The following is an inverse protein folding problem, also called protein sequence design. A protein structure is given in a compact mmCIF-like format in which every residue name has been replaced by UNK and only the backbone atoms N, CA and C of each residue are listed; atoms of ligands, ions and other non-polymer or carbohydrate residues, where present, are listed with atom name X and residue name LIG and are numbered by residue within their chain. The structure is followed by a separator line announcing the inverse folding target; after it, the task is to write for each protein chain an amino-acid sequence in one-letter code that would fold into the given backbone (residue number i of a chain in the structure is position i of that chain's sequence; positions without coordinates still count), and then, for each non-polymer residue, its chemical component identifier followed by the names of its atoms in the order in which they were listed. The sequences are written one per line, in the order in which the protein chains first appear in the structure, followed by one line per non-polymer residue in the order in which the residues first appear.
data_IF_873808043235
#
_entry.id   IF_873808043235
#
_cell.length_a   1.000
_cell.length_b   1.000
_cell.length_c   1.000
_cell.angle_alpha   90.00
_cell.angle_beta   90.00
_cell.angle_gamma   90.00
#
_symmetry.space_group_name_H-M   'P 1'
#
loop_
_entity.id
_entity.type
_entity.pdbx_description
1 polymer ?
2 non-polymer ?
3 water ?
#
# COMPACT_ATOMS: atom_id res chain seq x y z
N UNK A 2 5.78 -11.06 20.48
CA UNK A 2 6.11 -9.77 19.77
C UNK A 2 7.59 -9.47 19.51
N UNK A 3 8.45 -9.88 20.43
CA UNK A 3 9.85 -9.42 20.50
C UNK A 3 10.76 -10.59 20.12
N UNK A 4 11.60 -10.40 19.12
CA UNK A 4 12.49 -11.45 18.65
C UNK A 4 13.89 -11.21 19.23
N UNK A 5 14.43 -12.25 19.82
CA UNK A 5 15.81 -12.25 20.33
C UNK A 5 16.73 -12.18 19.06
N UNK A 6 17.71 -11.26 19.09
CA UNK A 6 18.57 -10.98 17.90
C UNK A 6 19.41 -12.18 17.47
N UNK A 7 19.66 -13.08 18.41
CA UNK A 7 20.38 -14.28 18.11
C UNK A 7 19.65 -15.20 17.13
N UNK A 8 18.35 -14.96 16.93
CA UNK A 8 17.49 -15.77 16.10
C UNK A 8 17.47 -15.29 14.66
N UNK A 9 18.12 -14.14 14.39
CA UNK A 9 18.17 -13.54 13.06
C UNK A 9 19.59 -13.56 12.46
N UNK A 10 19.60 -13.85 11.18
CA UNK A 10 20.74 -13.72 10.33
C UNK A 10 20.38 -12.75 9.23
N UNK A 11 21.19 -11.69 9.11
CA UNK A 11 21.02 -10.68 8.03
C UNK A 11 21.85 -11.12 6.84
N UNK A 12 21.35 -10.96 5.63
CA UNK A 12 22.15 -11.35 4.48
C UNK A 12 22.52 -10.11 3.69
N UNK A 13 21.76 -9.77 2.67
CA UNK A 13 22.10 -8.73 1.77
C UNK A 13 21.00 -7.66 1.76
N UNK A 14 21.37 -6.43 1.46
CA UNK A 14 20.40 -5.36 1.20
C UNK A 14 19.55 -5.71 -0.04
N UNK A 15 18.25 -5.42 0.05
CA UNK A 15 17.30 -5.65 -1.03
C UNK A 15 16.47 -4.39 -1.14
N UNK A 16 15.84 -4.21 -2.31
CA UNK A 16 14.92 -3.09 -2.51
C UNK A 16 15.58 -1.83 -3.06
N UNK A 17 14.74 -0.94 -3.57
CA UNK A 17 15.21 0.34 -4.14
C UNK A 17 15.07 1.51 -3.17
N UNK A 18 14.78 1.26 -1.89
CA UNK A 18 14.79 2.34 -0.89
C UNK A 18 13.47 3.00 -0.61
N UNK A 19 12.39 2.50 -1.20
CA UNK A 19 11.05 3.00 -0.90
C UNK A 19 10.54 2.58 0.49
N UNK A 20 11.17 1.58 1.08
CA UNK A 20 10.95 1.25 2.51
C UNK A 20 12.24 1.45 3.38
N UNK A 21 13.21 2.19 2.88
CA UNK A 21 14.46 2.43 3.60
C UNK A 21 15.44 1.26 3.47
N UNK A 22 16.17 1.05 4.58
CA UNK A 22 17.17 0.04 4.70
C UNK A 22 16.50 -1.29 5.06
N UNK A 23 16.49 -2.23 4.09
CA UNK A 23 15.92 -3.55 4.23
C UNK A 23 17.00 -4.56 3.87
N UNK A 24 17.12 -5.60 4.69
CA UNK A 24 17.89 -6.79 4.35
C UNK A 24 17.02 -8.00 4.10
N UNK A 25 17.50 -8.89 3.22
CA UNK A 25 17.01 -10.27 3.22
C UNK A 25 17.54 -10.95 4.49
N UNK A 26 16.73 -11.73 5.17
CA UNK A 26 17.26 -12.45 6.30
C UNK A 26 16.68 -13.81 6.45
N UNK A 27 17.20 -14.54 7.44
CA UNK A 27 16.62 -15.79 7.91
C UNK A 27 16.27 -15.69 9.37
N UNK A 28 15.15 -16.26 9.74
CA UNK A 28 14.71 -16.27 11.10
C UNK A 28 14.63 -17.71 11.59
N UNK A 29 15.38 -18.08 12.66
CA UNK A 29 15.31 -19.43 13.29
C UNK A 29 15.07 -20.49 12.22
N UNK A 30 16.18 -20.87 11.61
CA UNK A 30 16.27 -20.97 10.16
C UNK A 30 15.50 -22.18 9.59
N UNK A 31 15.23 -22.21 8.28
CA UNK A 31 15.73 -21.25 7.29
C UNK A 31 14.56 -20.50 6.61
N UNK A 32 13.76 -19.82 7.43
CA UNK A 32 12.61 -19.03 6.99
C UNK A 32 13.09 -17.66 6.45
N UNK A 33 12.87 -17.36 5.16
CA UNK A 33 13.23 -16.02 4.63
C UNK A 33 12.32 -14.92 5.19
N UNK A 34 12.90 -13.80 5.60
CA UNK A 34 12.15 -12.64 6.13
C UNK A 34 12.80 -11.45 5.45
N UNK A 35 12.14 -10.30 5.54
CA UNK A 35 12.68 -9.02 5.18
C UNK A 35 12.88 -8.30 6.52
N UNK A 36 14.09 -7.81 6.72
CA UNK A 36 14.37 -7.08 7.95
C UNK A 36 14.58 -5.63 7.66
N UNK A 37 13.87 -4.81 8.41
CA UNK A 37 13.94 -3.42 8.16
C UNK A 37 14.50 -2.68 9.40
N UNK A 38 15.64 -2.04 9.21
CA UNK A 38 16.27 -1.23 10.28
C UNK A 38 15.60 0.13 10.47
N UNK A 39 15.30 0.47 11.72
CA UNK A 39 14.68 1.75 12.05
C UNK A 39 15.47 2.56 13.10
N UNK A 40 15.13 3.84 13.26
CA UNK A 40 15.78 4.75 14.21
C UNK A 40 15.51 4.44 15.69
N UNK A 41 16.46 4.82 16.53
CA UNK A 41 16.54 4.36 17.90
C UNK A 41 15.38 4.83 18.78
N UNK A 42 15.04 6.11 18.73
CA UNK A 42 14.15 6.66 19.78
C UNK A 42 12.93 7.46 19.30
N UNK A 43 12.35 7.03 18.18
CA UNK A 43 11.12 7.64 17.62
C UNK A 43 9.83 7.34 18.42
N UNK A 44 9.84 6.36 19.33
CA UNK A 44 8.58 5.93 19.97
C UNK A 44 8.57 5.75 21.47
N UNK A 45 9.59 5.13 22.04
CA UNK A 45 9.52 4.60 23.40
C UNK A 45 9.07 3.14 23.31
N UNK A 46 9.69 2.32 24.14
CA UNK A 46 9.62 0.90 23.98
C UNK A 46 8.21 0.39 24.15
N UNK A 47 7.44 1.03 25.03
CA UNK A 47 6.16 0.48 25.38
C UNK A 47 5.15 0.68 24.26
N UNK A 48 5.00 1.92 23.82
CA UNK A 48 4.15 2.25 22.67
C UNK A 48 4.49 1.39 21.49
N UNK A 49 5.79 1.31 21.20
CA UNK A 49 6.35 0.53 20.09
C UNK A 49 5.97 -0.95 20.15
N UNK A 50 6.05 -1.52 21.35
CA UNK A 50 5.79 -2.92 21.50
C UNK A 50 4.31 -3.14 21.36
N UNK A 51 3.53 -2.23 21.94
CA UNK A 51 2.07 -2.32 21.91
C UNK A 51 1.58 -2.16 20.47
N UNK A 52 2.26 -1.34 19.66
CA UNK A 52 1.88 -1.17 18.26
C UNK A 52 2.38 -2.32 17.35
N UNK A 53 3.50 -2.94 17.69
CA UNK A 53 3.90 -4.17 17.00
C UNK A 53 2.87 -5.28 17.27
N UNK A 54 2.39 -5.39 18.50
CA UNK A 54 1.37 -6.40 18.85
C UNK A 54 0.04 -6.17 18.11
N UNK A 55 -0.39 -4.92 18.01
CA UNK A 55 -1.62 -4.57 17.27
C UNK A 55 -1.48 -4.92 15.78
N UNK A 56 -0.38 -4.46 15.16
CA UNK A 56 0.00 -4.85 13.78
C UNK A 56 0.03 -6.37 13.54
N UNK A 57 0.62 -7.13 14.46
CA UNK A 57 0.72 -8.60 14.28
C UNK A 57 -0.66 -9.25 14.32
N UNK A 58 -1.60 -8.61 15.00
CA UNK A 58 -2.98 -9.09 15.10
C UNK A 58 -3.71 -8.94 13.74
N UNK A 59 -3.52 -7.81 13.06
CA UNK A 59 -4.01 -7.58 11.68
C UNK A 59 -3.40 -8.54 10.63
N UNK A 60 -3.98 -9.75 10.61
CA UNK A 60 -3.43 -10.91 9.91
C UNK A 60 -4.35 -11.29 8.76
N UNK A 61 -3.94 -10.98 7.54
CA UNK A 61 -4.80 -11.22 6.39
C UNK A 61 -3.81 -11.50 5.26
N UNK A 62 -4.09 -12.50 4.38
CA UNK A 62 -3.15 -12.81 3.29
C UNK A 62 -2.90 -11.69 2.27
N UNK A 63 -3.72 -10.64 2.26
CA UNK A 63 -3.45 -9.46 1.41
C UNK A 63 -2.70 -8.34 2.14
N UNK A 64 -2.24 -8.62 3.36
CA UNK A 64 -1.45 -7.66 4.11
C UNK A 64 -0.12 -8.30 4.38
N UNK A 65 0.93 -7.58 4.08
CA UNK A 65 2.29 -8.03 4.42
C UNK A 65 2.44 -8.12 5.93
N UNK A 66 2.71 -9.33 6.43
CA UNK A 66 2.75 -9.62 7.88
C UNK A 66 4.00 -9.14 8.60
N UNK A 67 3.76 -8.55 9.78
CA UNK A 67 4.80 -8.32 10.74
C UNK A 67 4.99 -9.59 11.57
N UNK A 68 6.19 -10.14 11.54
CA UNK A 68 6.55 -11.30 12.39
C UNK A 68 7.01 -10.93 13.81
N UNK A 69 7.62 -9.76 13.93
CA UNK A 69 8.03 -9.24 15.23
C UNK A 69 9.08 -8.14 15.13
N UNK A 70 9.71 -7.89 16.26
CA UNK A 70 10.46 -6.70 16.45
C UNK A 70 11.73 -7.11 17.25
N UNK A 71 12.88 -6.61 16.83
CA UNK A 71 14.13 -6.94 17.50
C UNK A 71 14.68 -5.65 18.09
N UNK A 72 14.67 -5.55 19.41
CA UNK A 72 15.12 -4.31 20.05
C UNK A 72 16.17 -4.46 21.16
N UNK A 73 16.60 -5.68 21.44
CA UNK A 73 17.59 -5.95 22.47
C UNK A 73 18.89 -5.19 22.22
N UNK A 74 19.35 -5.22 20.97
CA UNK A 74 20.57 -4.56 20.55
C UNK A 74 20.26 -3.51 19.48
N UNK A 75 21.15 -2.54 19.31
CA UNK A 75 21.05 -1.55 18.24
C UNK A 75 21.98 -1.96 17.07
N UNK A 76 21.59 -1.62 15.86
CA UNK A 76 20.33 -1.02 15.39
C UNK A 76 19.11 -1.96 15.61
N UNK A 77 17.95 -1.37 15.87
CA UNK A 77 16.75 -2.12 16.14
C UNK A 77 16.02 -2.31 14.82
N UNK A 78 15.21 -3.36 14.74
CA UNK A 78 14.50 -3.62 13.50
C UNK A 78 13.10 -4.28 13.55
N UNK A 79 12.42 -4.20 12.40
CA UNK A 79 11.17 -4.90 12.11
C UNK A 79 11.44 -6.15 11.24
N UNK A 80 10.87 -7.28 11.66
CA UNK A 80 10.94 -8.51 10.92
C UNK A 80 9.59 -8.76 10.19
N UNK A 81 9.65 -8.79 8.86
CA UNK A 81 8.46 -8.84 8.01
C UNK A 81 8.48 -10.10 7.17
N UNK A 82 7.29 -10.45 6.70
CA UNK A 82 7.12 -11.36 5.60
C UNK A 82 7.99 -10.96 4.39
N UNK A 83 8.77 -11.92 3.89
CA UNK A 83 9.50 -11.68 2.66
C UNK A 83 8.61 -11.79 1.44
N UNK A 84 8.67 -10.77 0.56
CA UNK A 84 7.86 -10.70 -0.63
C UNK A 84 8.74 -10.85 -1.90
N UNK A 85 8.55 -11.97 -2.53
CA UNK A 85 9.46 -12.50 -3.55
C UNK A 85 9.76 -11.51 -4.65
N UNK A 86 8.77 -10.71 -5.03
CA UNK A 86 8.90 -9.89 -6.24
C UNK A 86 8.87 -8.40 -6.01
N UNK A 87 9.22 -7.96 -4.79
CA UNK A 87 9.57 -6.58 -4.58
C UNK A 87 8.38 -5.63 -4.58
N UNK A 88 8.67 -4.37 -4.83
CA UNK A 88 7.70 -3.26 -4.77
C UNK A 88 6.90 -3.20 -6.07
N UNK A 89 5.58 -3.06 -5.95
CA UNK A 89 4.61 -3.10 -7.03
C UNK A 89 4.90 -2.00 -8.07
N UNK A 90 5.32 -0.84 -7.60
CA UNK A 90 5.63 0.26 -8.52
C UNK A 90 6.74 -0.13 -9.51
N UNK A 91 7.87 -0.66 -8.99
CA UNK A 91 8.94 -1.22 -9.85
C UNK A 91 8.52 -2.45 -10.64
N UNK A 92 7.79 -3.37 -10.01
CA UNK A 92 7.25 -4.54 -10.71
C UNK A 92 6.46 -4.07 -11.97
N UNK A 93 5.59 -3.10 -11.79
CA UNK A 93 4.76 -2.61 -12.90
C UNK A 93 5.55 -1.91 -13.97
N UNK A 94 6.49 -1.05 -13.53
CA UNK A 94 7.27 -0.21 -14.44
C UNK A 94 8.26 -1.00 -15.29
N UNK A 95 8.97 -1.93 -14.70
CA UNK A 95 9.92 -2.69 -15.48
C UNK A 95 9.26 -3.61 -16.50
N UNK A 96 7.99 -3.96 -16.27
CA UNK A 96 7.33 -4.97 -17.07
C UNK A 96 6.19 -4.39 -17.89
N UNK A 97 6.21 -3.09 -18.10
CA UNK A 97 5.25 -2.41 -18.92
C UNK A 97 5.09 -3.10 -20.29
N UNK A 98 3.86 -3.22 -20.77
CA UNK A 98 3.54 -4.01 -21.96
C UNK A 98 3.31 -5.53 -21.78
N UNK A 99 3.44 -6.08 -20.57
CA UNK A 99 3.39 -7.57 -20.42
C UNK A 99 2.24 -8.04 -19.54
N UNK A 100 1.30 -7.15 -19.24
CA UNK A 100 0.16 -7.51 -18.40
C UNK A 100 -1.12 -7.48 -19.21
N UNK A 101 -1.94 -8.54 -19.10
CA UNK A 101 -3.36 -8.45 -19.52
C UNK A 101 -4.15 -7.51 -18.58
N UNK A 102 -5.11 -6.79 -19.14
CA UNK A 102 -6.08 -6.02 -18.31
C UNK A 102 -6.63 -6.86 -17.15
N UNK A 103 -6.92 -8.14 -17.40
CA UNK A 103 -7.48 -9.02 -16.35
C UNK A 103 -6.51 -9.17 -15.18
N UNK A 104 -5.22 -9.22 -15.52
CA UNK A 104 -4.16 -9.34 -14.53
C UNK A 104 -4.04 -8.07 -13.72
N UNK A 105 -4.20 -6.95 -14.37
CA UNK A 105 -4.18 -5.66 -13.66
C UNK A 105 -5.40 -5.51 -12.79
N UNK A 106 -6.54 -6.05 -13.22
CA UNK A 106 -7.72 -5.89 -12.38
C UNK A 106 -7.61 -6.77 -11.12
N UNK A 107 -7.07 -7.97 -11.29
CA UNK A 107 -6.79 -8.88 -10.15
C UNK A 107 -5.84 -8.27 -9.09
N UNK A 108 -4.95 -7.39 -9.52
CA UNK A 108 -4.03 -6.72 -8.62
C UNK A 108 -4.82 -5.75 -7.75
N UNK A 109 -5.70 -4.98 -8.36
CA UNK A 109 -6.65 -4.07 -7.63
C UNK A 109 -7.60 -4.81 -6.71
N UNK A 110 -8.04 -6.00 -7.13
CA UNK A 110 -8.81 -6.87 -6.23
C UNK A 110 -8.00 -7.30 -4.95
N UNK A 111 -6.75 -7.73 -5.13
CA UNK A 111 -5.86 -8.02 -4.00
C UNK A 111 -5.77 -6.86 -3.00
N UNK A 112 -5.43 -5.67 -3.46
CA UNK A 112 -5.37 -4.52 -2.56
C UNK A 112 -6.72 -4.21 -1.88
N UNK A 113 -7.79 -4.30 -2.67
CA UNK A 113 -9.07 -3.93 -2.17
C UNK A 113 -9.48 -4.86 -1.01
N UNK A 114 -9.12 -6.13 -1.16
CA UNK A 114 -9.37 -7.17 -0.14
C UNK A 114 -8.59 -6.93 1.15
N UNK A 115 -7.29 -6.56 1.03
CA UNK A 115 -6.56 -6.17 2.23
C UNK A 115 -7.19 -4.94 2.89
N UNK A 116 -7.47 -3.92 2.09
CA UNK A 116 -8.09 -2.68 2.56
C UNK A 116 -9.50 -2.86 3.18
N UNK A 117 -10.28 -3.79 2.66
CA UNK A 117 -11.62 -4.08 3.20
C UNK A 117 -11.51 -4.77 4.58
N UNK A 118 -10.44 -5.51 4.76
CA UNK A 118 -10.09 -6.01 6.08
C UNK A 118 -9.67 -4.90 7.10
N UNK A 119 -8.83 -3.96 6.68
CA UNK A 119 -8.47 -2.85 7.53
C UNK A 119 -9.67 -1.99 7.89
N UNK A 120 -10.48 -1.66 6.87
CA UNK A 120 -11.72 -0.89 6.97
C UNK A 120 -12.58 -1.55 8.07
N UNK A 121 -12.80 -2.84 7.94
CA UNK A 121 -13.60 -3.60 8.92
C UNK A 121 -13.00 -3.63 10.35
N UNK A 122 -11.67 -3.56 10.51
CA UNK A 122 -11.05 -3.45 11.83
C UNK A 122 -10.96 -2.00 12.34
N UNK A 123 -11.56 -1.08 11.61
CA UNK A 123 -11.50 0.37 11.89
C UNK A 123 -10.06 0.87 11.79
N UNK A 124 -9.29 0.33 10.83
CA UNK A 124 -7.92 0.81 10.66
C UNK A 124 -7.81 1.64 9.41
N UNK A 125 -7.31 2.86 9.59
CA UNK A 125 -7.08 3.80 8.50
C UNK A 125 -5.62 3.69 8.08
N UNK A 126 -5.42 3.48 6.79
CA UNK A 126 -4.08 3.39 6.25
C UNK A 126 -3.35 4.79 6.22
N UNK A 127 -3.94 5.76 5.55
CA UNK A 127 -3.42 7.15 5.42
C UNK A 127 -2.33 7.40 4.40
N UNK A 128 -1.80 6.36 3.80
CA UNK A 128 -0.78 6.58 2.81
C UNK A 128 -0.84 5.42 1.85
N UNK A 129 -2.03 5.11 1.37
CA UNK A 129 -2.12 4.02 0.41
C UNK A 129 -1.61 4.47 -0.98
N UNK A 130 -0.78 3.64 -1.62
CA UNK A 130 -0.16 3.98 -2.93
C UNK A 130 0.56 2.75 -3.46
N UNK A 131 0.86 2.67 -4.75
CA UNK A 131 1.54 1.49 -5.34
C UNK A 131 2.89 1.23 -4.70
N UNK A 132 3.65 2.29 -4.41
CA UNK A 132 4.93 2.22 -3.69
C UNK A 132 4.87 1.54 -2.31
N UNK A 133 3.66 1.50 -1.70
CA UNK A 133 3.49 0.85 -0.38
C UNK A 133 2.95 -0.56 -0.48
N UNK A 134 2.80 -1.07 -1.71
CA UNK A 134 2.39 -2.45 -1.93
C UNK A 134 3.54 -3.28 -2.47
N UNK A 135 3.46 -4.58 -2.17
CA UNK A 135 4.52 -5.53 -2.50
C UNK A 135 3.92 -6.74 -3.19
N UNK A 136 4.76 -7.41 -3.97
CA UNK A 136 4.36 -8.54 -4.82
C UNK A 136 4.98 -9.83 -4.35
N UNK A 137 4.14 -10.83 -4.20
CA UNK A 137 4.57 -12.08 -3.59
C UNK A 137 4.52 -13.28 -4.49
N UNK A 138 4.45 -14.44 -3.85
CA UNK A 138 4.27 -15.74 -4.47
C UNK A 138 3.05 -15.78 -5.40
N UNK A 139 3.26 -16.36 -6.57
CA UNK A 139 2.23 -16.38 -7.62
C UNK A 139 1.71 -15.00 -7.96
N UNK A 140 2.58 -14.01 -7.78
CA UNK A 140 2.29 -12.59 -8.08
C UNK A 140 1.08 -11.96 -7.37
N UNK A 141 0.80 -12.45 -6.18
CA UNK A 141 -0.24 -11.87 -5.32
C UNK A 141 0.31 -10.50 -4.95
N UNK A 142 -0.57 -9.52 -4.78
CA UNK A 142 -0.18 -8.18 -4.32
C UNK A 142 -0.58 -8.03 -2.85
N UNK A 143 0.30 -7.46 -2.04
CA UNK A 143 -0.09 -7.21 -0.66
C UNK A 143 0.21 -5.80 -0.25
N UNK A 144 -0.61 -5.29 0.66
CA UNK A 144 -0.55 -3.92 1.15
C UNK A 144 0.35 -3.90 2.36
N UNK A 145 1.14 -2.87 2.44
CA UNK A 145 2.02 -2.66 3.57
C UNK A 145 1.87 -1.23 4.09
N UNK A 146 2.72 -0.86 5.05
CA UNK A 146 2.75 0.48 5.64
C UNK A 146 1.48 0.90 6.34
N UNK A 147 0.77 -0.04 6.94
CA UNK A 147 -0.43 0.33 7.67
C UNK A 147 -0.21 0.41 9.19
N UNK A 148 1.02 0.15 9.64
CA UNK A 148 1.35 0.34 11.04
C UNK A 148 2.78 0.78 11.13
N UNK A 149 3.21 1.16 12.33
CA UNK A 149 4.60 1.57 12.54
C UNK A 149 5.05 2.67 11.53
N UNK A 150 4.13 3.58 11.19
CA UNK A 150 4.38 4.59 10.13
C UNK A 150 5.37 5.71 10.57
N UNK A 151 5.64 5.80 11.87
CA UNK A 151 6.72 6.63 12.44
C UNK A 151 8.08 5.93 12.25
N UNK A 166 4.74 15.34 2.44
CA UNK A 166 3.28 15.10 2.24
C UNK A 166 2.93 14.68 0.77
N UNK A 167 2.31 13.48 0.60
CA UNK A 167 1.88 13.01 -0.72
C UNK A 167 0.45 13.49 -1.10
N UNK A 168 0.38 14.76 -1.48
CA UNK A 168 -0.86 15.36 -1.94
C UNK A 168 -1.51 14.63 -3.13
N UNK A 169 -0.69 14.09 -4.01
CA UNK A 169 -1.19 13.31 -5.17
C UNK A 169 -2.10 12.12 -4.84
N UNK A 170 -2.08 11.65 -3.60
CA UNK A 170 -2.85 10.47 -3.19
C UNK A 170 -3.94 10.85 -2.22
N UNK A 171 -3.95 12.12 -1.83
CA UNK A 171 -4.74 12.63 -0.73
C UNK A 171 -6.10 13.03 -1.27
N UNK A 172 -7.13 12.70 -0.53
CA UNK A 172 -8.44 13.23 -0.85
C UNK A 172 -8.42 14.75 -0.55
N UNK A 173 -9.40 15.51 -1.10
CA UNK A 173 -9.48 16.91 -0.81
C UNK A 173 -9.57 17.25 0.70
N UNK A 174 -10.24 16.44 1.52
CA UNK A 174 -10.39 16.78 2.93
C UNK A 174 -9.10 16.39 3.72
N UNK A 175 -8.28 15.53 3.16
CA UNK A 175 -6.95 15.22 3.73
C UNK A 175 -5.97 16.33 3.39
N UNK A 176 -5.91 16.78 2.14
CA UNK A 176 -4.98 17.86 1.81
C UNK A 176 -5.40 19.26 2.30
N UNK A 177 -6.68 19.47 2.57
CA UNK A 177 -7.20 20.67 3.18
C UNK A 177 -7.08 20.72 4.72
N UNK A 178 -7.44 19.60 5.39
CA UNK A 178 -7.52 19.60 6.88
C UNK A 178 -7.16 18.31 7.53
N UNK A 179 -6.38 17.46 6.83
CA UNK A 179 -5.93 16.20 7.43
C UNK A 179 -7.09 15.41 8.00
N UNK A 180 -8.21 15.40 7.28
CA UNK A 180 -9.41 14.70 7.73
C UNK A 180 -9.49 13.28 7.19
N UNK A 181 -8.84 12.38 7.92
CA UNK A 181 -8.59 10.99 7.45
C UNK A 181 -9.72 10.07 7.79
N UNK A 182 -10.00 9.08 6.93
CA UNK A 182 -11.02 8.09 7.17
C UNK A 182 -10.83 6.95 6.15
N UNK A 183 -11.64 5.92 6.30
CA UNK A 183 -11.58 4.81 5.36
C UNK A 183 -12.02 5.31 4.02
N UNK A 184 -12.85 6.34 4.02
CA UNK A 184 -13.24 6.97 2.76
C UNK A 184 -12.13 7.77 2.05
N UNK A 185 -11.23 8.39 2.83
CA UNK A 185 -10.03 8.99 2.24
C UNK A 185 -9.05 7.97 1.81
N UNK A 186 -9.01 6.83 2.46
CA UNK A 186 -8.27 5.69 1.87
C UNK A 186 -8.85 5.25 0.48
N UNK A 187 -10.16 5.38 0.28
CA UNK A 187 -10.81 4.96 -0.97
C UNK A 187 -10.34 5.90 -2.12
N UNK A 188 -10.22 7.19 -1.81
CA UNK A 188 -9.69 8.10 -2.79
C UNK A 188 -8.29 7.63 -3.21
N UNK A 189 -7.40 7.41 -2.24
CA UNK A 189 -6.08 6.91 -2.51
C UNK A 189 -6.06 5.63 -3.33
N UNK A 190 -6.99 4.71 -3.03
CA UNK A 190 -7.11 3.45 -3.78
C UNK A 190 -7.53 3.70 -5.26
N UNK A 191 -8.30 4.75 -5.52
CA UNK A 191 -8.56 5.15 -6.90
C UNK A 191 -7.28 5.45 -7.63
N UNK A 192 -6.41 6.18 -6.97
CA UNK A 192 -5.14 6.60 -7.56
C UNK A 192 -4.22 5.40 -7.75
N UNK A 193 -4.21 4.50 -6.78
CA UNK A 193 -3.47 3.25 -6.90
C UNK A 193 -3.99 2.46 -8.09
N UNK A 194 -5.31 2.41 -8.28
CA UNK A 194 -5.90 1.74 -9.46
C UNK A 194 -5.35 2.35 -10.77
N UNK A 195 -5.21 3.67 -10.79
CA UNK A 195 -4.69 4.37 -11.98
C UNK A 195 -3.23 4.00 -12.19
N UNK A 196 -2.44 3.95 -11.11
CA UNK A 196 -1.02 3.54 -11.16
C UNK A 196 -0.91 2.11 -11.68
N UNK A 197 -1.79 1.23 -11.24
CA UNK A 197 -1.76 -0.15 -11.73
C UNK A 197 -2.09 -0.25 -13.21
N UNK A 198 -3.21 0.36 -13.64
CA UNK A 198 -3.68 0.25 -15.01
C UNK A 198 -2.82 1.00 -16.01
N UNK A 199 -2.15 2.03 -15.53
CA UNK A 199 -1.15 2.74 -16.38
C UNK A 199 0.22 2.07 -16.30
N UNK A 200 0.31 0.90 -15.64
CA UNK A 200 1.56 0.11 -15.57
C UNK A 200 2.70 0.94 -14.90
N UNK A 201 2.35 1.61 -13.79
CA UNK A 201 3.27 2.30 -12.90
C UNK A 201 3.69 3.70 -13.32
N UNK A 202 2.81 4.44 -13.99
CA UNK A 202 3.10 5.85 -14.35
C UNK A 202 2.92 6.71 -13.10
N UNK A 203 3.57 7.87 -13.03
CA UNK A 203 3.46 8.75 -11.87
C UNK A 203 2.21 9.64 -12.07
N UNK A 204 1.27 9.62 -11.12
CA UNK A 204 0.08 10.49 -11.28
C UNK A 204 0.41 11.99 -11.28
N UNK A 205 -0.27 12.81 -12.09
CA UNK A 205 -0.06 14.25 -12.06
C UNK A 205 1.44 14.55 -12.12
N UNK A 206 2.15 13.87 -13.03
CA UNK A 206 3.62 13.85 -13.00
C UNK A 206 4.35 15.21 -13.07
N UNK A 207 3.92 16.12 -13.93
CA UNK A 207 4.59 17.41 -13.99
C UNK A 207 3.86 18.53 -13.25
N UNK A 208 3.10 18.15 -12.24
CA UNK A 208 2.26 19.14 -11.57
C UNK A 208 2.86 19.37 -10.21
N UNK A 209 2.94 20.61 -9.77
CA UNK A 209 3.30 20.88 -8.39
C UNK A 209 2.12 20.59 -7.49
N UNK A 210 2.44 20.45 -6.21
CA UNK A 210 1.44 20.19 -5.18
C UNK A 210 0.24 21.16 -5.23
N UNK A 211 0.48 22.48 -5.39
CA UNK A 211 -0.62 23.42 -5.36
C UNK A 211 -1.47 23.39 -6.65
N UNK A 212 -0.87 23.00 -7.76
CA UNK A 212 -1.60 22.80 -9.02
C UNK A 212 -2.51 21.55 -8.94
N UNK A 213 -2.00 20.48 -8.37
CA UNK A 213 -2.83 19.29 -8.12
C UNK A 213 -4.11 19.72 -7.34
N UNK A 214 -3.85 20.42 -6.22
CA UNK A 214 -4.85 20.94 -5.29
C UNK A 214 -5.90 21.79 -5.98
N UNK A 215 -5.44 22.73 -6.80
CA UNK A 215 -6.31 23.64 -7.56
C UNK A 215 -7.06 22.86 -8.66
N UNK A 216 -6.36 22.04 -9.47
CA UNK A 216 -7.05 21.19 -10.47
C UNK A 216 -8.11 20.25 -9.82
N UNK A 217 -7.73 19.51 -8.78
CA UNK A 217 -8.75 18.63 -8.15
C UNK A 217 -9.99 19.47 -7.75
N UNK A 218 -9.77 20.62 -7.08
CA UNK A 218 -10.89 21.51 -6.67
C UNK A 218 -11.82 21.91 -7.82
N UNK A 219 -11.28 22.03 -9.02
CA UNK A 219 -12.03 22.46 -10.18
C UNK A 219 -12.78 21.30 -10.84
N UNK A 220 -12.54 20.06 -10.43
CA UNK A 220 -13.23 18.92 -11.05
C UNK A 220 -12.35 18.06 -11.97
N UNK A 221 -11.12 18.50 -12.22
CA UNK A 221 -10.10 17.67 -12.90
C UNK A 221 -9.83 16.30 -12.21
N UNK A 222 -9.71 15.26 -13.04
CA UNK A 222 -9.41 13.90 -12.61
C UNK A 222 -8.42 13.22 -13.53
N UNK A 223 -7.68 12.28 -12.97
CA UNK A 223 -6.72 11.56 -13.77
C UNK A 223 -7.42 10.99 -15.00
N UNK A 224 -6.72 11.04 -16.15
CA UNK A 224 -7.19 10.51 -17.40
C UNK A 224 -7.31 8.99 -17.36
N UNK A 225 -8.10 8.44 -18.29
CA UNK A 225 -8.32 7.00 -18.36
C UNK A 225 -7.10 6.32 -18.98
N UNK A 226 -6.42 5.44 -18.22
CA UNK A 226 -5.41 4.61 -18.88
C UNK A 226 -5.97 3.74 -19.98
N UNK A 227 -5.19 3.60 -21.03
CA UNK A 227 -5.52 2.77 -22.15
C UNK A 227 -6.01 1.39 -21.82
N UNK A 228 -5.37 0.69 -20.90
CA UNK A 228 -5.84 -0.69 -20.49
C UNK A 228 -7.07 -0.76 -19.53
N UNK A 229 -7.50 0.36 -18.98
CA UNK A 229 -8.67 0.38 -18.12
C UNK A 229 -9.87 0.48 -19.08
N UNK A 230 -10.87 -0.40 -18.86
CA UNK A 230 -12.12 -0.29 -19.56
C UNK A 230 -12.86 0.94 -19.01
N UNK A 231 -13.93 1.28 -19.74
CA UNK A 231 -14.90 2.26 -19.29
C UNK A 231 -15.45 1.90 -17.91
N UNK A 232 -15.78 0.64 -17.71
CA UNK A 232 -16.33 0.25 -16.39
C UNK A 232 -15.36 0.43 -15.24
N UNK A 233 -14.09 0.15 -15.50
CA UNK A 233 -13.07 0.29 -14.48
C UNK A 233 -12.87 1.79 -14.19
N UNK A 234 -12.83 2.57 -15.25
CA UNK A 234 -12.60 3.98 -15.07
C UNK A 234 -13.76 4.65 -14.29
N UNK A 235 -14.99 4.23 -14.57
CA UNK A 235 -16.13 4.63 -13.76
C UNK A 235 -15.96 4.24 -12.27
N UNK A 236 -15.42 3.07 -11.98
CA UNK A 236 -15.16 2.75 -10.55
C UNK A 236 -14.09 3.71 -10.02
N UNK A 237 -13.01 3.92 -10.79
CA UNK A 237 -12.06 4.96 -10.42
C UNK A 237 -12.72 6.27 -10.07
N UNK A 238 -13.59 6.79 -10.91
CA UNK A 238 -14.19 8.12 -10.67
C UNK A 238 -15.12 8.20 -9.49
N UNK A 239 -15.73 7.06 -9.11
CA UNK A 239 -16.44 6.96 -7.85
C UNK A 239 -15.56 7.11 -6.58
N UNK A 240 -14.37 6.52 -6.58
CA UNK A 240 -13.41 6.73 -5.49
C UNK A 240 -12.96 8.19 -5.37
N UNK A 241 -12.90 8.90 -6.50
CA UNK A 241 -12.50 10.31 -6.57
C UNK A 241 -13.72 11.29 -6.52
N UNK A 242 -14.83 10.84 -5.95
CA UNK A 242 -15.94 11.78 -5.63
C UNK A 242 -15.44 12.77 -4.62
N UNK A 243 -15.71 14.04 -4.88
CA UNK A 243 -15.25 15.16 -4.05
C UNK A 243 -15.52 14.96 -2.58
N UNK A 244 -16.71 14.50 -2.20
CA UNK A 244 -17.02 14.25 -0.77
C UNK A 244 -16.99 12.76 -0.39
N UNK A 245 -16.49 12.47 0.85
CA UNK A 245 -16.30 11.06 1.26
C UNK A 245 -17.61 10.31 1.28
N UNK A 246 -18.67 10.95 1.72
CA UNK A 246 -20.00 10.31 1.75
C UNK A 246 -20.50 9.76 0.40
N UNK A 247 -19.95 10.24 -0.72
CA UNK A 247 -20.32 9.78 -2.09
C UNK A 247 -19.44 8.65 -2.63
N UNK A 248 -18.37 8.35 -1.93
CA UNK A 248 -17.41 7.36 -2.35
C UNK A 248 -17.86 6.03 -1.79
N UNK A 249 -17.76 4.99 -2.62
CA UNK A 249 -18.02 3.68 -2.11
C UNK A 249 -17.03 3.19 -1.04
N UNK A 250 -17.55 2.34 -0.13
CA UNK A 250 -16.75 1.75 0.94
C UNK A 250 -15.97 0.58 0.32
N UNK A 251 -14.84 0.18 0.91
CA UNK A 251 -14.08 -0.95 0.36
C UNK A 251 -14.90 -2.22 0.28
N UNK A 252 -15.73 -2.45 1.25
CA UNK A 252 -16.56 -3.66 1.28
C UNK A 252 -17.36 -3.77 -0.01
N UNK A 253 -17.89 -2.63 -0.49
CA UNK A 253 -18.76 -2.66 -1.65
C UNK A 253 -17.93 -2.68 -2.93
N UNK A 254 -16.77 -1.99 -2.88
CA UNK A 254 -15.81 -2.00 -3.97
C UNK A 254 -15.26 -3.41 -4.31
N UNK A 255 -15.06 -4.21 -3.28
CA UNK A 255 -14.56 -5.58 -3.39
C UNK A 255 -15.49 -6.48 -4.23
N UNK A 256 -16.77 -6.50 -3.82
CA UNK A 256 -17.84 -7.17 -4.59
C UNK A 256 -17.97 -6.63 -6.00
N UNK A 257 -17.98 -5.30 -6.12
CA UNK A 257 -18.10 -4.65 -7.39
C UNK A 257 -16.98 -5.02 -8.35
N UNK A 258 -15.73 -4.88 -7.95
CA UNK A 258 -14.59 -5.23 -8.82
C UNK A 258 -14.57 -6.73 -9.23
N UNK A 259 -14.80 -7.60 -8.26
CA UNK A 259 -14.95 -9.04 -8.52
C UNK A 259 -16.10 -9.26 -9.50
N UNK A 260 -17.18 -8.47 -9.39
CA UNK A 260 -18.34 -8.64 -10.27
C UNK A 260 -18.04 -8.20 -11.69
N UNK A 261 -17.29 -7.11 -11.81
CA UNK A 261 -16.86 -6.63 -13.11
C UNK A 261 -15.87 -7.59 -13.79
N UNK A 262 -14.93 -8.11 -12.99
CA UNK A 262 -14.06 -9.22 -13.40
C UNK A 262 -14.88 -10.35 -14.03
N UNK A 263 -15.99 -10.70 -13.39
CA UNK A 263 -16.87 -11.77 -13.85
C UNK A 263 -17.87 -11.40 -14.99
N UNK A 264 -18.19 -10.13 -15.18
CA UNK A 264 -19.32 -9.73 -16.04
C UNK A 264 -19.08 -9.86 -17.56
X LIG B 1 7.42 -3.78 4.45
X LIG B 1 8.63 -4.55 4.01
X LIG B 1 8.45 -6.05 3.91
X LIG B 1 9.12 -6.63 2.71
X LIG B 1 9.04 -7.91 2.28
X LIG B 1 9.79 -8.10 1.17
X LIG B 1 10.36 -6.93 0.87
X LIG B 1 11.26 -6.75 -0.28
X LIG B 1 11.97 -5.78 -0.46
X LIG B 1 11.23 -7.79 -1.17
X LIG B 1 12.11 -7.88 -2.24
X LIG B 1 13.07 -6.98 -2.77
X LIG B 1 13.75 -7.44 -3.82
X LIG B 1 13.19 -8.67 -3.97
X LIG B 1 12.23 -8.98 -3.05
X LIG B 1 13.64 -9.59 -4.98
X LIG B 1 14.23 -8.91 -6.22
X LIG B 1 14.79 -9.96 -7.19
X LIG B 1 15.54 -9.27 -8.35
X LIG B 1 14.60 -8.61 -9.30
X LIG B 1 13.82 -7.51 -8.59
X LIG B 1 12.94 -8.03 -7.09
X LIG B 1 11.90 -8.98 -7.49
X LIG B 1 12.62 -6.83 -6.36
X LIG B 1 14.64 -10.53 -4.37
X LIG B 1 14.45 -11.89 -4.44
X LIG B 1 15.38 -12.76 -3.88
X LIG B 1 16.48 -12.27 -3.21
X LIG B 1 16.68 -10.91 -3.13
X LIG B 1 15.76 -10.05 -3.70
X LIG B 1 9.94 -5.98 1.83
X LIG B 1 10.28 -4.56 1.95
X LIG B 1 9.51 -3.83 3.01
X LIG B 1 9.96 -4.02 4.42
X LIG B 1 10.89 -5.00 4.79
X LIG B 1 10.02 -2.96 5.31
#
# INVERSE_FOLDING_TARGET
GSVIDPSELTFVQEIGSGQFGLVHLGYWLNKDKVAIKTIREGAMSEEDFIEEAEVMMKLSHPKLVQLYGVCLEQAPICLVFEFMEHGCLSDYLRTQRGLFAAETLLGMCLDVCEGMAYLEEASVIHRDLAARNCLVGENQVIKVSDFGMTRFVLDDQYTSSTGTKFPVKWASPEVFSFSRYSSKSDVWSFGVLMWEVFSEGKIPYENRSNSEVVEDISTGFRLYKPRLASTHVYQIMNHCWKERPEDRPAFSRLLRQLAAIAASGL
3P6 C1 C2 C3 C4 N5 N6 C7 C8 O9 N10 C11 C12 N13 N14 C15 C16 C17 C18 C19 C20 C21 S22 O23 O24 C25 C26 C27 C28 C29 C30 C31 C32 C33 C34 F35 F36
#
